data_IF_192842116896
#
_entry.id   IF_192842116896
#
_cell.length_a   1.000
_cell.length_b   1.000
_cell.length_c   1.000
_cell.angle_alpha   90.00
_cell.angle_beta   90.00
_cell.angle_gamma   90.00
#
_symmetry.space_group_name_H-M   'P 1'
#
loop_
_entity.id
_entity.type
_entity.pdbx_description
1 polymer ?
#
# COMPACT_ATOMS: atom_id res chain seq x y z
N UNK A 1 -14.80 14.17 -0.13
CA UNK A 1 -14.79 12.50 -0.21
C UNK A 1 -14.19 12.15 1.08
N UNK A 2 -15.13 11.51 2.50
CA UNK A 2 -14.35 10.79 3.56
C UNK A 2 -14.70 9.60 3.70
N UNK A 3 -14.34 8.81 4.65
CA UNK A 3 -14.71 7.74 5.30
C UNK A 3 -15.92 7.21 5.44
N UNK A 4 -17.03 6.76 5.48
CA UNK A 4 -17.65 6.24 6.56
C UNK A 4 -17.66 5.44 7.29
N UNK A 5 -17.74 5.11 8.68
CA UNK A 5 -17.71 4.00 9.60
C UNK A 5 -18.28 4.63 10.95
N UNK A 6 -17.82 3.32 11.81
CA UNK A 6 -17.68 3.54 13.47
C UNK A 6 -16.38 3.55 14.17
N UNK A 7 -16.63 4.17 15.05
CA UNK A 7 -15.69 4.44 16.11
C UNK A 7 -16.38 4.50 17.67
N UNK A 8 -15.37 3.43 18.00
CA UNK A 8 -15.06 2.99 19.38
C UNK A 8 -14.66 3.62 20.45
N UNK A 9 -15.01 4.42 21.61
CA UNK A 9 -14.27 5.41 22.49
C UNK A 9 -14.54 5.10 23.36
N UNK A 10 -13.42 4.62 24.61
CA UNK A 10 -13.62 4.51 25.97
C UNK A 10 -14.71 5.32 26.61
N UNK A 11 -15.42 4.73 27.39
CA UNK A 11 -16.59 5.22 28.43
C UNK A 11 -15.60 5.84 29.61
N UNK A 12 -14.80 5.92 29.25
CA UNK A 12 -13.99 7.02 30.71
C UNK A 12 -13.52 8.04 30.39
N UNK A 13 -13.35 8.95 31.34
CA UNK A 13 -12.44 10.02 31.34
C UNK A 13 -11.10 10.38 30.61
N UNK A 14 -10.76 9.46 30.02
CA UNK A 14 -9.31 9.57 28.38
C UNK A 14 -10.27 9.72 27.65
N UNK A 15 -11.68 9.19 27.00
CA UNK A 15 -12.37 9.14 25.78
C UNK A 15 -11.29 8.87 24.76
N UNK A 16 -10.17 7.71 24.78
CA UNK A 16 -9.40 7.28 23.97
C UNK A 16 -10.30 6.21 22.98
N UNK A 17 -9.56 6.60 21.85
CA UNK A 17 -10.64 5.55 20.27
C UNK A 17 -9.72 4.16 21.35
N UNK A 18 -10.76 3.21 20.99
CA UNK A 18 -10.25 1.61 21.41
C UNK A 18 -9.89 0.98 19.82
N UNK A 19 -11.35 1.56 19.36
CA UNK A 19 -11.33 1.21 17.49
C UNK A 19 -11.80 1.56 16.37
N UNK A 20 -11.28 1.97 15.08
CA UNK A 20 -12.21 2.04 14.27
C UNK A 20 -12.40 0.96 13.48
N UNK A 21 -13.83 1.48 12.90
CA UNK A 21 -14.02 0.84 11.25
C UNK A 21 -14.51 1.93 10.45
N UNK A 22 -14.07 1.89 9.22
CA UNK A 22 -13.91 2.86 8.34
C UNK A 22 -14.17 1.89 7.01
N UNK A 23 -15.31 2.47 6.16
CA UNK A 23 -15.72 2.10 4.66
C UNK A 23 -15.43 3.15 3.83
N UNK A 24 -14.94 3.30 2.57
CA UNK A 24 -15.01 3.80 1.26
C UNK A 24 -16.20 3.77 1.11
N UNK A 25 -16.83 4.84 0.71
CA UNK A 25 -18.23 4.64 0.49
C UNK A 25 -18.28 4.62 -1.13
N UNK A 26 -19.20 3.85 -1.62
CA UNK A 26 -19.33 3.17 -3.22
C UNK A 26 -19.43 3.91 -4.03
N UNK A 27 -19.45 5.38 -4.11
CA UNK A 27 -19.48 6.44 -5.01
C UNK A 27 -17.79 7.28 -5.26
N UNK A 28 -17.13 6.70 -4.26
CA UNK A 28 -15.56 7.54 -4.73
C UNK A 28 -14.76 7.07 -5.81
N UNK A 29 -14.97 8.06 -6.67
CA UNK A 29 -13.85 8.50 -7.97
C UNK A 29 -12.31 8.14 -7.53
N UNK A 30 -12.35 6.78 -6.49
CA UNK A 30 -10.87 6.04 -6.42
C UNK A 30 -10.72 5.27 -7.54
N UNK A 31 -9.60 5.63 -8.48
CA UNK A 31 -9.57 4.46 -10.10
C UNK A 31 -9.46 2.70 -9.55
N UNK A 32 -10.64 2.40 -9.76
CA UNK A 32 -10.25 0.64 -9.76
C UNK A 32 -10.60 0.04 -8.39
N UNK A 33 -11.18 0.71 -7.74
CA UNK A 33 -11.48 0.39 -5.77
C UNK A 33 -12.67 0.31 -5.90
N UNK A 34 -13.57 -0.78 -5.78
CA UNK A 34 -15.06 -1.03 -5.72
C UNK A 34 -15.39 -0.95 -4.54
N UNK A 35 -14.57 -1.25 -3.30
CA UNK A 35 -15.15 -1.38 -1.93
C UNK A 35 -13.57 -1.34 -1.22
N UNK A 36 -13.63 -0.63 -0.05
CA UNK A 36 -12.26 -0.81 0.89
C UNK A 36 -13.06 -0.79 2.49
N UNK A 37 -12.42 -1.52 3.17
CA UNK A 37 -12.52 -1.40 4.34
C UNK A 37 -11.51 -1.26 5.26
N UNK A 38 -11.24 -0.41 6.41
CA UNK A 38 -10.00 -0.52 7.42
C UNK A 38 -10.50 -0.46 8.49
N UNK A 39 -9.79 -1.69 9.36
CA UNK A 39 -9.93 -1.59 10.89
C UNK A 39 -8.68 -1.72 11.63
N UNK A 40 -9.07 -0.76 12.74
CA UNK A 40 -7.86 -0.46 13.57
C UNK A 40 -8.32 -0.86 14.92
N UNK A 41 -7.24 -1.25 15.73
CA UNK A 41 -7.69 -1.36 16.82
C UNK A 41 -6.34 -0.52 18.01
N UNK A 42 -6.94 -0.22 19.14
CA UNK A 42 -5.70 0.53 19.77
C UNK A 42 -5.79 0.07 21.47
N UNK A 43 -5.06 0.11 21.87
CA UNK A 43 -5.01 -0.21 23.74
C UNK A 43 -3.78 0.20 24.46
N UNK A 44 -3.61 0.20 25.61
CA UNK A 44 -2.59 0.19 26.81
C UNK A 44 -1.61 -0.64 26.44
N UNK A 45 -0.49 -0.13 26.66
CA UNK A 45 1.22 -1.35 26.74
C UNK A 45 1.14 -1.35 28.27
N UNK A 46 1.84 -2.28 28.85
CA UNK A 46 1.99 -2.33 30.39
C UNK A 46 2.21 -0.75 31.52
N UNK A 47 3.28 -0.22 30.47
CA UNK A 47 4.27 1.15 30.57
C UNK A 47 3.06 2.06 30.49
N UNK A 48 2.02 2.50 30.18
CA UNK A 48 0.81 2.80 29.98
C UNK A 48 0.57 3.59 28.81
N UNK A 49 1.25 3.44 27.80
CA UNK A 49 1.07 4.24 26.50
C UNK A 49 0.35 3.74 25.89
N UNK A 50 -0.45 4.64 25.07
CA UNK A 50 -1.50 3.84 24.00
C UNK A 50 -1.25 4.10 22.67
N UNK A 51 -1.26 2.62 22.22
CA UNK A 51 -0.84 2.74 20.73
C UNK A 51 -2.03 1.59 19.89
N UNK A 52 -1.84 1.53 18.81
CA UNK A 52 -2.06 1.03 17.69
C UNK A 52 -1.64 -0.36 17.60
N UNK A 53 -2.33 -1.56 17.81
CA UNK A 53 -1.78 -2.62 18.02
C UNK A 53 -2.14 -3.69 16.31
N UNK A 54 -3.15 -3.16 15.72
CA UNK A 54 -3.39 -3.64 14.22
C UNK A 54 -4.04 -2.44 13.42
N UNK A 55 -3.79 -2.42 12.04
CA UNK A 55 -4.36 -2.34 10.91
C UNK A 55 -4.54 -3.24 9.85
N UNK A 56 -6.12 -3.30 10.06
CA UNK A 56 -6.43 -4.42 8.67
C UNK A 56 -7.07 -3.45 7.97
N UNK A 57 -6.89 -4.21 6.76
CA UNK A 57 -7.00 -3.09 5.19
C UNK A 57 -7.67 -4.65 4.16
N UNK A 58 -9.10 -4.30 4.29
CA UNK A 58 -9.51 -5.22 2.49
C UNK A 58 -10.05 -4.14 1.51
N UNK A 59 -9.71 -4.52 0.76
CA UNK A 59 -9.91 -3.54 -0.46
C UNK A 59 -10.17 -4.68 -1.88
N UNK A 60 -11.16 -4.52 -2.45
CA UNK A 60 -11.53 -4.66 -3.75
C UNK A 60 -11.43 -3.76 -4.57
N UNK A 61 -11.19 -4.76 -5.47
CA UNK A 61 -10.36 -3.89 -6.86
C UNK A 61 -11.14 -4.39 -8.27
N UNK A 62 -11.55 -3.73 -8.97
CA UNK A 62 -11.97 -3.80 -10.21
C UNK A 62 -11.11 -3.23 -11.79
N UNK A 63 -10.80 -4.40 -12.18
CA UNK A 63 -9.05 -4.44 -13.31
C UNK A 63 -9.52 -5.20 -14.37
N UNK A 64 -10.05 -4.04 -15.66
CA UNK A 64 -10.04 -5.07 -16.63
C UNK A 64 -10.90 -6.02 -16.71
N UNK A 65 -12.18 -5.86 -16.06
CA UNK A 65 -13.16 -6.95 -15.83
C UNK A 65 -12.70 -8.17 -14.60
N UNK A 66 -11.76 -8.08 -14.18
CA UNK A 66 -11.25 -8.82 -13.02
C UNK A 66 -11.42 -8.23 -12.09
N UNK A 67 -11.88 -9.09 -10.76
CA UNK A 67 -12.23 -8.80 -9.39
C UNK A 67 -10.59 -9.08 -8.78
N UNK A 68 -9.95 -8.48 -8.27
CA UNK A 68 -9.53 -9.29 -7.03
C UNK A 68 -9.45 -8.18 -5.78
N UNK A 69 -8.90 -9.44 -4.55
CA UNK A 69 -9.16 -9.00 -3.39
C UNK A 69 -8.20 -8.83 -2.62
N UNK A 70 -7.81 -7.22 -2.23
CA UNK A 70 -6.23 -7.18 -1.41
C UNK A 70 -6.60 -7.35 -0.24
N UNK A 71 -5.72 -7.49 0.78
CA UNK A 71 -5.60 -7.53 2.48
C UNK A 71 -4.74 -7.20 2.66
N UNK A 72 -4.55 -6.56 3.46
CA UNK A 72 -3.40 -6.42 4.34
C UNK A 72 -3.65 -6.05 5.79
N UNK A 73 -2.78 -7.11 6.53
CA UNK A 73 -3.09 -7.34 8.34
C UNK A 73 -1.67 -6.61 8.57
N UNK A 74 -1.42 -5.70 9.13
CA UNK A 74 -0.82 -4.97 10.03
C UNK A 74 -0.64 -5.52 11.48
N UNK A 75 -0.12 -5.72 12.38
CA UNK A 75 0.05 -6.16 13.86
C UNK A 75 1.69 -5.51 14.48
N UNK A 76 1.25 -4.64 15.16
CA UNK A 76 2.35 -3.42 15.60
C UNK A 76 2.98 -4.67 17.37
N UNK A 77 3.97 -4.49 17.25
CA UNK A 77 4.70 -5.16 18.71
C UNK A 77 6.26 -4.43 19.09
N UNK A 78 6.60 -4.90 20.01
CA UNK A 78 7.91 -4.13 20.55
C UNK A 78 8.20 -2.59 20.58
N UNK A 79 7.02 -2.26 21.02
CA UNK A 79 6.72 -0.50 21.57
C UNK A 79 8.08 -0.20 21.81
N UNK A 80 8.79 0.75 21.39
CA UNK A 80 10.16 1.22 21.84
C UNK A 80 9.66 2.80 21.86
N UNK A 81 10.03 3.27 23.03
CA UNK A 81 9.58 4.92 22.96
C UNK A 81 10.97 5.56 23.80
N UNK A 82 12.17 5.30 23.57
CA UNK A 82 13.71 5.78 23.45
C UNK A 82 13.57 6.64 22.39
N UNK A 83 14.30 8.03 22.84
CA UNK A 83 14.68 9.61 22.49
C UNK A 83 15.59 9.04 20.69
N UNK A 84 15.18 9.07 19.99
CA UNK A 84 15.49 8.88 18.68
C UNK A 84 16.39 9.98 18.10
N UNK A 85 17.27 9.68 18.18
CA UNK A 85 18.68 10.42 17.72
C UNK A 85 18.13 11.41 16.30
N UNK A 86 17.85 12.96 16.46
CA UNK A 86 17.58 14.12 15.14
C UNK A 86 18.24 13.66 13.98
N UNK A 87 19.62 12.93 14.14
CA UNK A 87 19.72 12.20 13.15
C UNK A 87 19.33 11.70 11.66
N UNK A 88 18.31 11.03 12.19
CA UNK A 88 17.36 10.07 11.64
C UNK A 88 16.78 10.28 11.05
N UNK A 89 15.88 11.41 11.39
CA UNK A 89 14.59 12.26 10.33
C UNK A 89 15.65 13.27 9.95
N UNK A 90 16.88 13.64 9.70
CA UNK A 90 17.83 14.36 8.56
C UNK A 90 17.85 13.83 7.63
N UNK A 91 17.61 12.38 7.39
CA UNK A 91 18.39 11.82 6.16
C UNK A 91 17.30 12.01 5.21
N UNK A 92 17.38 12.78 3.58
CA UNK A 92 16.73 13.04 2.77
C UNK A 92 16.42 11.05 2.01
N UNK A 93 14.79 10.74 2.23
CA UNK A 93 14.55 9.63 2.21
C UNK A 93 12.94 9.63 2.79
N UNK A 94 12.03 8.91 2.46
CA UNK A 94 10.33 8.54 3.23
C UNK A 94 11.29 7.26 3.86
N UNK A 95 12.04 6.66 3.02
CA UNK A 95 12.08 5.10 3.47
C UNK A 95 13.39 4.94 3.72
N UNK A 96 13.96 4.31 5.10
CA UNK A 96 15.42 3.43 5.04
C UNK A 96 15.25 2.08 4.61
N UNK A 97 15.72 1.90 3.92
CA UNK A 97 15.82 0.17 3.70
C UNK A 97 17.02 -0.58 4.02
N UNK A 98 17.14 -1.24 4.97
CA UNK A 98 18.73 -2.09 5.09
C UNK A 98 18.71 -2.91 3.60
N UNK A 99 20.12 -2.73 2.91
CA UNK A 99 20.75 -3.34 2.12
C UNK A 99 20.53 -4.67 1.90
N UNK A 100 20.37 -5.69 3.37
CA UNK A 100 20.27 -6.87 3.10
C UNK A 100 18.79 -7.37 3.80
N UNK A 101 17.39 -6.33 3.41
CA UNK A 101 16.40 -6.75 4.29
C UNK A 101 15.75 -7.55 2.85
N UNK A 102 15.87 -7.58 1.83
CA UNK A 102 15.31 -8.23 0.98
C UNK A 102 16.70 -10.05 0.65
N UNK A 103 17.79 -10.12 1.58
CA UNK A 103 18.41 -11.01 1.37
C UNK A 103 17.48 -12.23 2.80
N UNK A 104 16.73 -11.85 3.48
CA UNK A 104 16.51 -12.49 5.11
C UNK A 104 15.84 -13.81 4.45
N UNK A 105 16.23 -14.48 5.57
CA UNK A 105 15.27 -15.71 4.64
C UNK A 105 14.63 -16.47 5.70
N UNK A 106 13.71 -17.64 5.52
CA UNK A 106 12.50 -17.77 5.92
C UNK A 106 12.62 -18.17 7.45
N UNK A 107 13.63 -18.49 8.14
CA UNK A 107 13.94 -18.53 9.11
C UNK A 107 13.76 -17.22 10.03
N UNK A 108 14.14 -16.12 9.49
CA UNK A 108 14.46 -14.63 9.83
C UNK A 108 13.04 -14.12 10.15
N UNK A 109 11.82 -14.60 8.96
CA UNK A 109 11.01 -14.41 9.08
C UNK A 109 9.96 -14.84 9.71
N UNK A 110 10.21 -16.17 9.65
CA UNK A 110 9.68 -16.81 10.62
C UNK A 110 9.61 -16.68 12.48
N UNK A 111 10.68 -16.15 12.71
CA UNK A 111 11.30 -15.51 14.31
C UNK A 111 10.23 -14.45 14.16
N UNK A 112 10.24 -13.27 13.14
CA UNK A 112 9.49 -11.89 13.16
C UNK A 112 8.06 -11.81 13.02
N UNK A 113 7.58 -13.09 12.60
CA UNK A 113 6.11 -12.93 12.22
C UNK A 113 5.06 -13.15 13.35
N UNK A 114 4.27 -12.47 14.09
CA UNK A 114 3.42 -12.40 14.90
C UNK A 114 2.28 -13.02 14.27
N UNK A 115 1.93 -13.48 13.00
CA UNK A 115 0.90 -14.82 12.91
C UNK A 115 1.68 -15.30 12.08
N UNK A 116 1.03 -16.87 12.34
CA UNK A 116 1.58 -17.63 11.03
C UNK A 116 1.34 -17.44 9.63
N UNK A 117 1.73 -18.32 8.65
CA UNK A 117 1.20 -17.72 7.33
C UNK A 117 -0.26 -19.03 6.77
N UNK A 118 -1.03 -18.07 6.39
CA UNK A 118 -2.14 -19.41 5.53
C UNK A 118 -1.60 -20.17 4.84
N UNK A 119 -2.53 -21.53 4.60
CA UNK A 119 -2.03 -22.55 3.01
C UNK A 119 -1.82 -21.34 1.98
N UNK A 120 -2.52 -20.58 1.97
CA UNK A 120 -2.62 -19.34 0.67
C UNK A 120 -1.81 -18.43 0.57
N UNK A 121 -1.09 -18.12 1.50
CA UNK A 121 -0.19 -16.87 1.59
C UNK A 121 1.13 -17.75 1.00
N UNK A 122 1.51 -18.91 1.96
CA UNK A 122 2.47 -19.88 1.94
C UNK A 122 2.85 -20.03 0.51
N UNK A 123 1.81 -20.68 -0.22
CA UNK A 123 1.83 -20.63 -1.36
C UNK A 123 1.86 -19.30 -2.70
N UNK A 124 1.66 -18.36 -2.18
CA UNK A 124 2.05 -16.71 -3.17
C UNK A 124 3.42 -16.96 -3.00
N UNK A 125 4.20 -16.98 -2.60
CA UNK A 125 5.80 -16.61 -2.00
C UNK A 125 6.37 -17.45 -4.05
N UNK A 126 5.43 -18.65 -4.20
CA UNK A 126 6.03 -20.29 -4.67
C UNK A 126 5.26 -19.40 -6.42
N UNK A 127 3.90 -18.91 -6.04
CA UNK A 127 3.30 -18.51 -7.26
C UNK A 127 4.19 -17.44 -7.73
N UNK A 128 4.58 -16.64 -7.01
CA UNK A 128 4.87 -15.03 -7.40
C UNK A 128 6.52 -15.10 -8.11
N UNK A 129 6.79 -16.16 -7.80
CA UNK A 129 8.65 -16.66 -8.05
C UNK A 129 8.59 -17.24 -9.51
N UNK A 130 6.96 -18.09 -10.04
CA UNK A 130 7.14 -18.96 -11.38
C UNK A 130 6.54 -17.96 -12.38
N UNK A 131 5.60 -16.53 -11.68
CA UNK A 131 5.23 -15.22 -12.39
C UNK A 131 6.54 -14.50 -12.95
N UNK A 132 7.15 -14.67 -12.19
CA UNK A 132 8.43 -14.03 -12.22
C UNK A 132 9.85 -14.99 -13.34
N UNK A 133 9.38 -15.68 -13.29
CA UNK A 133 10.11 -16.65 -14.57
C UNK A 133 9.50 -16.23 -15.50
N UNK A 134 8.09 -16.14 -16.35
CA UNK A 134 8.20 -16.32 -17.38
C UNK A 134 8.67 -14.81 -17.91
N UNK A 135 9.25 -15.34 -19.50
CA UNK A 135 9.43 -14.67 -20.26
C UNK A 135 8.66 -13.74 -20.56
N UNK A 136 9.04 -12.26 -20.57
CA UNK A 136 8.34 -11.25 -21.27
C UNK A 136 7.18 -10.87 -19.52
N UNK A 137 7.40 -11.59 -18.48
CA UNK A 137 6.34 -10.54 -17.45
C UNK A 137 6.60 -9.39 -16.99
N UNK A 138 8.37 -9.17 -16.78
CA UNK A 138 8.30 -7.80 -16.91
C UNK A 138 7.87 -6.85 -17.85
N UNK A 139 7.38 -7.42 -18.59
CA UNK A 139 6.86 -5.92 -19.58
C UNK A 139 5.14 -5.90 -19.05
N UNK A 140 4.84 -6.80 -19.01
CA UNK A 140 3.27 -6.89 -18.21
C UNK A 140 3.00 -6.18 -16.87
N UNK A 141 4.32 -6.18 -16.08
CA UNK A 141 4.07 -5.56 -15.03
C UNK A 141 4.53 -4.35 -15.33
N UNK A 142 5.52 -3.81 -15.76
CA UNK A 142 5.70 -2.25 -16.43
C UNK A 142 4.46 -1.75 -17.02
N UNK A 143 3.63 -2.44 -17.96
CA UNK A 143 2.59 -1.58 -18.50
C UNK A 143 1.63 -1.63 -17.46
N UNK A 144 1.12 -2.79 -16.62
CA UNK A 144 0.59 -2.53 -15.13
C UNK A 144 0.89 -1.41 -14.34
N UNK A 145 2.01 -1.15 -14.09
CA UNK A 145 2.61 -0.30 -13.14
C UNK A 145 2.32 1.27 -13.96
N UNK A 146 2.48 1.28 -15.27
CA UNK A 146 2.49 2.44 -16.07
C UNK A 146 1.06 2.96 -15.85
N UNK A 147 -0.02 2.42 -16.01
CA UNK A 147 -1.39 2.71 -15.92
C UNK A 147 -1.90 2.65 -14.37
N UNK A 148 -1.22 1.88 -13.28
CA UNK A 148 -1.91 2.05 -11.67
C UNK A 148 -1.31 3.44 -11.69
N UNK A 149 -0.13 3.60 -11.77
CA UNK A 149 0.32 4.84 -11.51
C UNK A 149 0.17 6.42 -12.62
N UNK A 150 -0.22 5.90 -13.58
CA UNK A 150 -1.24 7.21 -14.70
C UNK A 150 0.52 7.69 -15.10
N UNK A 151 2.18 7.28 -14.65
CA UNK A 151 3.18 7.55 -15.05
C UNK A 151 3.91 6.98 -15.95
N UNK A 152 4.77 6.94 -16.45
CA UNK A 152 6.30 6.20 -16.88
C UNK A 152 7.16 6.45 -16.58
N UNK A 153 7.78 6.28 -15.34
CA UNK A 153 9.32 6.85 -14.99
C UNK A 153 10.28 6.10 -15.99
N UNK A 154 11.35 7.25 -16.38
CA UNK A 154 11.98 6.75 -17.42
C UNK A 154 13.05 6.16 -16.67
N UNK A 155 13.74 6.90 -15.76
CA UNK A 155 14.98 6.57 -14.32
C UNK A 155 15.11 4.97 -14.12
N UNK A 156 15.78 5.07 -13.25
CA UNK A 156 16.53 3.89 -12.64
C UNK A 156 16.54 4.11 -10.98
N UNK A 157 16.11 3.25 -10.15
CA UNK A 157 16.48 3.22 -8.88
C UNK A 157 17.98 4.56 -8.56
N UNK A 158 18.98 3.65 -9.47
CA UNK A 158 20.75 4.44 -9.38
C UNK A 158 20.95 5.45 -10.16
N UNK A 159 19.71 5.90 -11.11
CA UNK A 159 19.64 7.06 -12.03
C UNK A 159 18.23 7.73 -12.18
N UNK A 160 17.87 8.12 -10.93
CA UNK A 160 16.48 8.94 -10.96
C UNK A 160 16.29 10.08 -12.17
N UNK A 161 15.53 9.53 -12.84
CA UNK A 161 14.81 10.46 -13.94
C UNK A 161 14.65 11.55 -13.87
N UNK A 162 15.17 12.81 -14.58
CA UNK A 162 14.53 14.05 -14.86
C UNK A 162 13.35 13.88 -15.61
N UNK A 163 12.74 13.56 -15.82
CA UNK A 163 11.79 13.53 -16.55
C UNK A 163 10.60 11.93 -16.66
N UNK A 164 9.10 12.69 -16.45
CA UNK A 164 8.49 11.23 -16.48
C UNK A 164 6.94 11.16 -17.48
N UNK A 165 6.74 10.37 -17.99
CA UNK A 165 5.83 10.18 -19.12
C UNK A 165 4.73 10.09 -18.34
N UNK A 166 4.03 11.43 -18.42
CA UNK A 166 2.16 10.98 -18.01
C UNK A 166 1.31 12.45 -17.74
N UNK A 167 0.31 12.53 -17.80
CA UNK A 167 -0.38 11.39 -17.13
C UNK A 167 -0.98 10.61 -18.73
N UNK A 168 -0.66 9.38 -18.21
CA UNK A 168 -0.87 8.62 -19.40
C UNK A 168 -2.34 8.78 -20.04
N UNK A 169 -3.79 8.35 -18.97
CA UNK A 169 -4.97 8.12 -19.60
C UNK A 169 -5.24 9.79 -19.84
N UNK A 170 -4.67 10.92 -19.87
CA UNK A 170 -4.40 12.17 -20.91
C UNK A 170 -3.22 12.26 -22.18
N UNK A 171 -3.28 11.27 -22.68
CA UNK A 171 -1.69 11.29 -23.58
C UNK A 171 -2.92 11.68 -24.80
N UNK A 172 -3.76 10.16 -24.96
CA UNK A 172 -4.90 10.13 -25.90
C UNK A 172 -6.66 10.42 -25.43
N UNK A 173 -7.09 11.46 -25.82
CA UNK A 173 -8.46 11.67 -25.38
C UNK A 173 -8.98 11.56 -26.48
N UNK A 174 -10.67 10.99 -26.23
CA UNK A 174 -11.43 11.24 -27.23
C UNK A 174 -12.84 11.73 -27.07
N UNK A 175 -13.65 12.71 -27.14
CA UNK A 175 -14.89 13.67 -26.95
C UNK A 175 -15.46 13.45 -28.65
N UNK A 176 -16.65 13.76 -28.19
CA UNK A 176 -17.68 14.23 -29.61
C UNK A 176 -17.47 15.43 -30.16
N UNK A 177 -17.13 16.28 -29.86
CA UNK A 177 -17.18 17.68 -30.15
C UNK A 177 -15.61 18.01 -30.70
N UNK A 178 -14.44 17.68 -30.21
CA UNK A 178 -13.41 18.11 -30.73
C UNK A 178 -12.42 16.62 -31.08
N UNK A 179 -13.03 15.77 -31.02
CA UNK A 179 -12.35 14.46 -31.60
C UNK A 179 -11.27 13.75 -31.38
N UNK A 180 -10.47 13.84 -31.76
CA UNK A 180 -9.46 12.95 -30.89
C UNK A 180 -8.03 13.64 -30.91
N UNK A 181 -7.97 13.84 -29.27
CA UNK A 181 -6.75 15.05 -29.12
C UNK A 181 -5.19 14.19 -28.39
N UNK A 182 -4.27 14.81 -28.52
CA UNK A 182 -3.01 13.92 -28.39
C UNK A 182 -2.59 15.01 -27.92
N UNK A 183 -2.09 14.41 -25.90
CA UNK A 183 -1.28 15.44 -25.44
C UNK A 183 0.04 14.82 -24.93
N UNK A 184 1.41 15.67 -24.97
CA UNK A 184 2.33 15.16 -24.51
C UNK A 184 2.41 16.27 -23.33
N UNK A 185 2.42 15.35 -22.12
CA UNK A 185 2.95 16.36 -20.86
C UNK A 185 4.30 15.09 -20.02
N UNK A 186 5.40 16.74 -19.64
CA UNK A 186 6.47 15.95 -19.59
C UNK A 186 6.60 16.69 -17.95
N UNK A 187 6.74 15.97 -16.99
CA UNK A 187 6.84 16.58 -15.57
C UNK A 187 8.37 16.24 -15.07
#
# INVERSE_FOLDING_TARGET
FGFTGTLYILADSTYRLKQCVLNLPKKTDVNFVETMSIKQQFGALPTGEWVQFSDDMLCELNFFGGRFMVRRATHNSDYNFLDTNERVFKKKGKEIKDANAMMRNDEFWNRYRATELTKSESNMGGFVTKLANIKGFKYVLFGLKALIENFVETGTKDHPSKVDIGPINTILTSNYIDGTRLRAVMC
#
